data_IF_732956493406
#
_entry.id   IF_732956493406
#
_cell.length_a   1.000
_cell.length_b   1.000
_cell.length_c   1.000
_cell.angle_alpha   90.00
_cell.angle_beta   90.00
_cell.angle_gamma   90.00
#
_symmetry.space_group_name_H-M   'P 1'
#
loop_
_entity.id
_entity.type
_entity.pdbx_description
1 polymer ?
#
# COMPACT_ATOMS: atom_id res chain seq x y z
N UNK A 1 22.47 -1.69 -64.15
CA UNK A 1 22.77 -0.95 -63.22
C UNK A 1 21.88 -0.29 -62.58
N UNK A 2 20.89 -0.93 -61.90
CA UNK A 2 19.78 -0.57 -60.97
C UNK A 2 19.40 -1.44 -59.79
N UNK A 3 19.77 -3.03 -59.89
CA UNK A 3 19.46 -3.75 -58.67
C UNK A 3 20.36 -3.22 -57.82
N UNK A 4 21.65 -3.11 -57.96
CA UNK A 4 22.49 -2.76 -56.62
C UNK A 4 21.93 -1.38 -55.65
N UNK A 5 21.23 -0.38 -56.71
CA UNK A 5 20.36 1.09 -56.32
C UNK A 5 19.34 0.16 -55.65
N UNK A 6 18.43 -0.50 -55.90
CA UNK A 6 17.65 -1.08 -55.61
C UNK A 6 17.65 -1.67 -54.20
N UNK A 7 18.45 -2.26 -54.33
CA UNK A 7 19.19 -3.14 -52.97
C UNK A 7 19.78 -2.10 -51.96
N UNK A 8 20.36 -1.01 -51.91
CA UNK A 8 20.96 -0.05 -51.45
C UNK A 8 19.16 0.73 -50.56
N UNK A 9 18.36 1.13 -51.49
CA UNK A 9 16.71 1.71 -51.03
C UNK A 9 16.45 0.91 -49.95
N UNK A 10 16.02 -0.64 -50.81
CA UNK A 10 15.53 -1.45 -49.62
C UNK A 10 15.93 -1.78 -48.31
N UNK A 11 17.84 -1.68 -47.97
CA UNK A 11 18.36 -1.48 -46.88
C UNK A 11 18.92 -0.41 -46.21
N UNK A 12 18.19 0.71 -46.28
CA UNK A 12 17.69 1.74 -46.06
C UNK A 12 16.74 1.86 -45.44
N UNK A 13 15.67 1.98 -45.91
CA UNK A 13 14.38 1.58 -45.43
C UNK A 13 14.35 0.66 -44.39
N UNK A 14 14.99 0.10 -44.43
CA UNK A 14 14.81 -0.89 -43.39
C UNK A 14 15.32 -1.22 -41.82
N UNK A 15 16.72 -0.22 -41.96
CA UNK A 15 16.97 0.23 -41.17
C UNK A 15 16.39 1.77 -40.52
N UNK A 16 15.58 2.70 -41.35
CA UNK A 16 14.59 3.61 -40.90
C UNK A 16 13.94 3.09 -40.25
N UNK A 17 13.04 1.97 -40.36
CA UNK A 17 11.82 1.14 -40.00
C UNK A 17 11.90 0.89 -38.47
N UNK A 18 13.33 0.34 -37.87
CA UNK A 18 13.74 -0.59 -37.01
C UNK A 18 14.29 0.40 -35.72
N UNK A 19 15.28 1.47 -36.48
CA UNK A 19 15.59 2.57 -35.61
C UNK A 19 14.24 3.25 -34.94
N UNK A 20 13.65 3.72 -35.87
CA UNK A 20 11.82 4.21 -35.36
C UNK A 20 10.99 3.51 -34.25
N UNK A 21 11.13 2.08 -34.34
CA UNK A 21 10.75 1.37 -33.45
C UNK A 21 11.35 1.42 -32.06
N UNK A 22 12.83 1.63 -32.12
CA UNK A 22 13.56 1.48 -31.32
C UNK A 22 12.72 2.63 -30.23
N UNK A 23 13.68 3.72 -30.60
CA UNK A 23 13.14 4.79 -30.54
C UNK A 23 11.73 5.29 -28.96
N UNK A 24 10.87 4.32 -30.12
CA UNK A 24 8.93 4.02 -29.42
C UNK A 24 8.92 3.72 -28.47
N UNK A 25 9.58 2.11 -28.71
CA UNK A 25 10.07 1.34 -27.64
C UNK A 25 10.67 1.74 -26.31
N UNK A 26 11.73 2.53 -26.69
CA UNK A 26 12.20 3.01 -25.25
C UNK A 26 11.55 4.06 -24.76
N UNK A 27 10.84 5.18 -25.09
CA UNK A 27 10.24 6.23 -24.57
C UNK A 27 8.60 5.12 -23.75
N UNK A 28 8.21 3.90 -24.19
CA UNK A 28 7.01 3.12 -23.69
C UNK A 28 7.78 2.51 -22.98
N UNK A 29 9.39 1.90 -22.54
CA UNK A 29 9.51 1.27 -21.45
C UNK A 29 9.55 2.11 -20.16
N UNK A 30 10.35 3.96 -20.82
CA UNK A 30 10.71 4.75 -19.74
C UNK A 30 9.29 4.79 -19.09
N UNK A 31 8.18 5.20 -19.75
CA UNK A 31 6.41 5.54 -19.25
C UNK A 31 6.02 4.28 -18.46
N UNK A 32 6.20 2.92 -19.02
CA UNK A 32 6.03 1.85 -17.86
C UNK A 32 6.92 1.57 -17.10
N UNK A 33 7.69 1.94 -16.65
CA UNK A 33 8.81 2.33 -15.14
C UNK A 33 8.20 2.83 -14.45
N UNK A 34 7.72 4.18 -14.73
CA UNK A 34 6.84 4.94 -14.02
C UNK A 34 5.70 4.79 -13.83
N UNK A 35 4.71 4.47 -14.26
CA UNK A 35 3.28 3.61 -13.82
C UNK A 35 3.57 2.65 -13.38
N UNK A 36 4.59 1.69 -13.26
CA UNK A 36 4.54 0.36 -12.54
C UNK A 36 5.18 0.75 -11.14
N UNK A 37 5.93 1.65 -11.21
CA UNK A 37 6.62 2.16 -9.77
C UNK A 37 4.83 2.75 -8.96
N UNK A 38 4.16 3.53 -10.03
CA UNK A 38 3.25 4.51 -9.24
C UNK A 38 1.85 3.18 -8.80
N UNK A 39 1.94 1.96 -9.83
CA UNK A 39 0.89 0.88 -9.14
C UNK A 39 1.25 0.04 -8.24
N UNK A 40 2.60 -0.43 -8.08
CA UNK A 40 3.21 -0.69 -6.60
C UNK A 40 2.79 0.02 -5.35
N UNK A 41 3.31 1.99 -5.75
CA UNK A 41 2.38 2.61 -4.36
C UNK A 41 0.98 2.70 -4.31
N UNK A 42 0.20 2.48 -5.18
CA UNK A 42 -1.08 2.75 -5.34
C UNK A 42 -1.43 0.92 -5.22
N UNK A 43 -0.84 -0.03 -4.83
CA UNK A 43 -1.38 -1.35 -4.08
C UNK A 43 -0.95 -1.71 -2.88
N UNK A 44 0.31 -0.57 -2.35
CA UNK A 44 0.41 -0.64 -0.80
C UNK A 44 -0.68 0.29 -0.37
N UNK A 45 -1.14 1.28 -0.66
CA UNK A 45 -2.48 2.48 -0.15
C UNK A 45 -3.88 1.24 -0.72
N UNK A 46 -4.19 0.77 -0.90
CA UNK A 46 -5.29 -0.23 -1.47
C UNK A 46 -4.98 -1.05 0.13
N UNK A 47 -4.24 -1.89 0.16
CA UNK A 47 -3.66 -3.03 0.72
C UNK A 47 -4.44 -2.51 2.39
N UNK A 48 -3.55 -1.13 2.29
CA UNK A 48 -3.61 -0.49 3.72
C UNK A 48 -5.06 -0.04 4.49
N UNK A 49 -5.46 0.43 3.47
CA UNK A 49 -7.00 1.19 3.33
C UNK A 49 -8.32 0.16 3.29
N UNK A 50 -7.86 -1.18 3.17
CA UNK A 50 -8.20 -2.66 2.88
C UNK A 50 -8.21 -3.04 4.63
N UNK A 51 -7.00 -3.12 5.08
CA UNK A 51 -6.64 -3.20 6.45
C UNK A 51 -7.28 -1.91 7.58
N UNK A 52 -7.56 -0.27 6.85
CA UNK A 52 -8.38 0.13 7.93
C UNK A 52 -10.03 -0.13 7.83
N UNK A 53 -10.30 -0.39 6.50
CA UNK A 53 -11.72 -0.55 6.44
C UNK A 53 -12.28 -1.91 7.52
N UNK A 54 -11.37 -2.47 7.35
CA UNK A 54 -11.70 -4.11 8.33
C UNK A 54 -11.70 -3.61 10.36
N UNK A 55 -11.27 -2.09 10.08
CA UNK A 55 -11.05 -2.14 11.55
C UNK A 55 -12.37 -2.31 12.31
N UNK A 56 -13.67 -2.40 11.65
CA UNK A 56 -14.77 -2.81 12.49
C UNK A 56 -14.77 -4.27 13.17
N UNK A 57 -14.18 -4.96 12.66
CA UNK A 57 -14.18 -6.50 13.05
C UNK A 57 -12.80 -6.63 14.09
N UNK A 58 -12.05 -5.54 14.60
CA UNK A 58 -10.76 -6.33 15.43
C UNK A 58 -10.59 -4.58 16.23
N UNK A 59 -10.24 -5.34 17.53
CA UNK A 59 -10.28 -3.74 18.41
C UNK A 59 -8.39 -2.83 18.15
N UNK A 60 -8.46 -2.53 17.20
CA UNK A 60 -7.25 -1.05 16.69
C UNK A 60 -7.56 0.23 17.80
N UNK A 61 -5.85 -0.29 18.12
CA UNK A 61 -5.21 0.97 18.61
C UNK A 61 -5.14 2.12 17.96
N UNK A 62 -5.09 3.53 18.54
CA UNK A 62 -5.25 4.41 18.17
C UNK A 62 -3.77 4.50 17.89
N UNK A 63 -2.22 4.10 18.20
CA UNK A 63 -1.41 4.19 17.61
C UNK A 63 -0.86 3.08 16.43
N UNK A 64 -1.73 1.81 16.26
CA UNK A 64 -2.06 1.37 15.22
C UNK A 64 -2.62 1.96 14.09
N UNK A 65 -3.79 2.45 14.56
CA UNK A 65 -4.66 3.23 13.31
C UNK A 65 -3.65 4.47 12.60
N UNK A 66 -3.09 5.25 13.47
CA UNK A 66 -2.00 6.07 13.31
C UNK A 66 -0.92 5.17 12.42
N UNK A 67 -0.22 4.42 13.02
CA UNK A 67 0.71 3.85 11.80
C UNK A 67 0.12 3.65 10.55
N UNK A 68 -0.99 3.22 10.19
CA UNK A 68 -1.47 3.02 9.07
C UNK A 68 -2.00 3.90 8.35
N UNK A 69 -2.65 4.84 9.10
CA UNK A 69 -2.87 6.29 8.31
C UNK A 69 -1.26 6.94 8.12
N UNK A 70 -0.51 6.93 8.59
CA UNK A 70 0.73 7.47 8.49
C UNK A 70 1.71 6.90 7.01
N UNK A 71 1.38 5.78 7.27
CA UNK A 71 2.15 5.06 6.13
C UNK A 71 1.31 4.75 4.50
N UNK A 72 0.10 5.29 4.78
CA UNK A 72 -0.60 5.87 3.82
C UNK A 72 -0.39 7.36 2.80
N UNK A 73 -0.06 7.99 3.76
CA UNK A 73 0.60 9.70 3.84
C UNK A 73 1.83 9.39 3.01
N UNK A 74 3.05 8.88 3.88
CA UNK A 74 4.01 8.53 3.44
C UNK A 74 4.37 8.09 1.80
N UNK A 75 3.43 6.92 1.66
CA UNK A 75 2.98 5.96 0.21
C UNK A 75 2.65 7.54 -0.78
N UNK A 76 1.88 8.04 -0.27
CA UNK A 76 0.96 9.30 -0.94
C UNK A 76 2.28 10.46 -1.60
N UNK A 77 2.91 10.53 -0.41
CA UNK A 77 4.18 11.80 -0.59
C UNK A 77 5.02 10.99 -1.84
N UNK A 78 5.97 9.79 -1.36
CA UNK A 78 6.69 9.06 -2.55
C UNK A 78 5.64 9.19 -3.64
N UNK A 79 4.55 8.86 -3.92
CA UNK A 79 4.05 8.66 -5.16
C UNK A 79 4.14 10.61 -6.53
N UNK A 80 3.99 11.68 -5.24
CA UNK A 80 4.32 12.97 -5.34
C UNK A 80 5.35 13.19 -6.20
N UNK A 81 6.49 12.73 -5.50
CA UNK A 81 7.62 11.81 -6.20
C UNK A 81 8.14 11.63 -7.36
N UNK A 82 7.26 11.25 -7.42
CA UNK A 82 7.43 10.08 -8.56
C UNK A 82 6.39 10.88 -9.76
N UNK A 83 5.71 11.14 -9.46
CA UNK A 83 4.51 12.05 -10.47
C UNK A 83 4.22 13.58 -10.18
N UNK A 84 4.72 14.44 -10.13
CA UNK A 84 4.60 15.67 -9.62
C UNK A 84 3.30 16.67 -10.00
N UNK A 85 3.01 16.09 -11.43
CA UNK A 85 1.75 15.79 -12.41
C UNK A 85 0.56 15.99 -11.94
N UNK A 86 0.31 14.94 -11.03
CA UNK A 86 -1.32 15.16 -10.60
C UNK A 86 -1.57 16.06 -9.48
N UNK A 87 -2.78 16.83 -10.29
CA UNK A 87 -3.12 17.60 -9.22
C UNK A 87 -3.88 17.20 -7.89
N UNK A 88 -4.40 16.07 -8.03
CA UNK A 88 -5.41 15.23 -6.96
C UNK A 88 -4.61 14.59 -6.23
N UNK A 89 -3.41 14.50 -5.90
CA UNK A 89 -2.23 14.26 -4.94
C UNK A 89 -2.21 15.63 -3.70
N UNK A 90 -1.83 15.92 -4.06
CA UNK A 90 -1.43 16.74 -2.72
C UNK A 90 -2.78 17.38 -2.12
N UNK A 91 -4.01 17.29 -2.64
CA UNK A 91 -5.13 17.44 -2.05
C UNK A 91 -5.62 16.03 -1.26
N UNK A 92 -5.26 14.90 -1.61
CA UNK A 92 -5.28 13.78 -0.56
C UNK A 92 -4.20 13.66 0.46
N UNK A 93 -2.75 14.16 0.24
CA UNK A 93 -1.93 13.99 1.60
C UNK A 93 -2.72 15.13 2.58
N UNK A 94 -3.19 15.89 1.99
CA UNK A 94 -3.82 17.41 3.47
C UNK A 94 -5.44 16.66 3.64
N UNK A 95 -5.99 15.94 3.03
CA UNK A 95 -7.28 15.29 3.69
C UNK A 95 -6.62 14.05 4.49
N UNK A 96 -5.64 12.99 4.10
CA UNK A 96 -5.15 12.02 5.07
C UNK A 96 -4.29 12.27 6.37
N UNK A 97 -3.85 13.73 5.75
CA UNK A 97 -3.05 14.43 6.76
C UNK A 97 -3.66 14.96 8.43
N UNK A 98 -5.59 15.65 7.75
CA UNK A 98 -6.06 16.43 8.56
C UNK A 98 -7.18 14.81 9.37
N UNK A 99 -7.19 13.68 8.87
CA UNK A 99 -7.20 12.80 9.39
C UNK A 99 -6.90 12.57 10.22
N UNK A 100 -5.38 11.76 9.77
CA UNK A 100 -4.75 11.35 11.47
C UNK A 100 -4.47 12.37 12.32
N UNK A 101 -4.68 14.10 12.16
CA UNK A 101 -4.63 15.09 13.12
C UNK A 101 -5.83 14.96 14.04
N UNK A 102 -6.90 14.50 13.64
CA UNK A 102 -8.62 14.66 13.86
C UNK A 102 -8.45 12.94 14.73
N UNK A 103 -7.73 11.88 14.67
CA UNK A 103 -7.59 10.62 14.86
C UNK A 103 -6.88 10.93 16.05
N UNK A 104 -5.87 12.00 16.39
CA UNK A 104 -4.50 12.37 17.36
C UNK A 104 -5.33 12.83 18.45
N UNK A 105 -6.03 13.91 17.92
CA UNK A 105 -6.93 14.55 19.29
C UNK A 105 -8.04 14.07 19.80
N UNK A 106 -8.97 13.20 18.62
CA UNK A 106 -10.37 13.10 19.20
C UNK A 106 -10.55 11.89 19.35
N UNK A 107 -9.50 10.90 18.90
CA UNK A 107 -9.75 9.22 19.55
C UNK A 107 -9.65 9.18 21.03
N UNK A 108 -10.58 8.79 21.65
CA UNK A 108 -10.90 8.52 22.71
C UNK A 108 -10.90 7.00 23.34
N UNK A 109 -10.35 6.70 24.29
CA UNK A 109 -10.18 5.31 24.22
C UNK A 109 -11.61 4.50 24.45
N UNK A 110 -12.85 4.50 24.37
CA UNK A 110 -14.04 4.67 23.91
C UNK A 110 -14.52 3.86 22.55
N UNK A 111 -13.87 4.73 21.28
CA UNK A 111 -14.28 4.30 20.24
C UNK A 111 -13.12 2.91 19.89
N UNK A 112 -12.24 2.39 20.72
CA UNK A 112 -11.46 1.40 20.69
C UNK A 112 -12.96 0.18 20.28
N UNK A 113 -12.88 -0.40 19.02
CA UNK A 113 -14.26 -0.84 18.80
C UNK A 113 -14.03 -2.05 19.70
N UNK A 114 -14.71 -2.47 21.05
CA UNK A 114 -15.05 -3.95 21.34
C UNK A 114 -14.90 -5.35 20.99
N UNK A 115 -13.88 -6.04 21.07
CA UNK A 115 -13.71 -7.21 20.39
C UNK A 115 -14.72 -7.90 19.96
N UNK A 116 -14.90 -7.77 18.98
CA UNK A 116 -16.66 -8.87 18.50
C UNK A 116 -16.13 -9.92 18.42
N UNK A 117 -16.22 -11.00 19.16
CA UNK A 117 -15.92 -12.40 19.00
C UNK A 117 -16.94 -12.56 17.66
N UNK A 118 -15.89 -13.05 16.37
CA UNK A 118 -17.39 -13.99 15.53
C UNK A 118 -17.67 -15.01 15.95
N UNK A 119 -19.37 -15.19 15.41
CA UNK A 119 -19.83 -16.07 15.40
C UNK A 119 -20.17 -17.34 14.54
N UNK A 120 -18.83 -16.92 13.62
CA UNK A 120 -18.93 -17.82 12.27
C UNK A 120 -17.44 -18.19 12.16
N UNK A 121 -17.10 -19.50 11.60
CA UNK A 121 -15.77 -20.12 11.43
C UNK A 121 -15.30 -19.33 9.85
N UNK A 122 -15.85 -18.53 9.07
CA UNK A 122 -15.65 -18.19 8.30
C UNK A 122 -15.32 -16.13 8.38
N UNK A 123 -15.79 -16.11 9.47
CA UNK A 123 -15.30 -14.88 9.72
C UNK A 123 -14.44 -14.80 10.82
N UNK A 124 -14.28 -16.26 11.56
CA UNK A 124 -12.69 -16.52 12.66
C UNK A 124 -11.55 -16.61 12.04
N UNK A 125 -11.71 -16.87 10.35
CA UNK A 125 -10.63 -16.96 9.55
C UNK A 125 -10.04 -15.94 9.37
N UNK A 126 -11.55 -14.90 8.69
CA UNK A 126 -11.19 -13.63 8.13
C UNK A 126 -10.24 -12.72 9.14
N UNK A 127 -10.59 -12.59 10.39
CA UNK A 127 -10.27 -12.25 12.00
C UNK A 127 -8.47 -12.94 11.80
N UNK A 128 -8.35 -13.92 12.04
CA UNK A 128 -6.91 -14.27 11.59
C UNK A 128 -6.26 -14.15 10.87
N UNK A 129 -6.44 -13.70 9.70
CA UNK A 129 -5.95 -13.33 8.53
C UNK A 129 -5.59 -11.34 8.57
N UNK A 130 -6.52 -11.49 9.25
CA UNK A 130 -6.30 -9.52 9.33
C UNK A 130 -5.42 -9.82 10.40
N UNK A 131 -5.25 -10.09 11.48
CA UNK A 131 -4.29 -10.46 11.99
C UNK A 131 -2.89 -10.46 12.16
N UNK A 132 -2.71 -11.60 11.08
CA UNK A 132 -1.66 -11.80 10.95
C UNK A 132 -0.86 -11.10 9.86
N UNK A 133 -1.97 -10.62 9.59
CA UNK A 133 -1.15 -9.48 7.79
C UNK A 133 -1.00 -8.06 8.78
N UNK A 134 -1.71 -8.09 9.82
CA UNK A 134 -1.37 -6.72 10.51
C UNK A 134 0.11 -7.01 11.21
N UNK A 135 0.41 -7.83 11.93
CA UNK A 135 1.30 -8.31 12.75
C UNK A 135 2.63 -8.42 11.34
N UNK A 136 2.80 -8.70 10.34
CA UNK A 136 3.54 -8.17 9.73
C UNK A 136 3.78 -6.91 9.39
N UNK A 137 2.66 -6.20 8.85
CA UNK A 137 2.71 -4.74 8.52
C UNK A 137 3.14 -3.88 9.41
N UNK A 138 3.09 -4.28 10.85
CA UNK A 138 3.79 -3.64 12.22
C UNK A 138 4.86 -3.88 12.43
N UNK A 139 5.18 -5.42 11.69
CA UNK A 139 6.82 -5.94 11.46
C UNK A 139 7.85 -5.16 10.90
N UNK A 140 7.36 -4.98 9.71
CA UNK A 140 7.65 -4.54 8.36
C UNK A 140 7.64 -2.44 8.36
N UNK A 141 6.69 -2.01 9.58
CA UNK A 141 6.97 -0.46 10.02
C UNK A 141 8.30 -0.61 10.41
N UNK A 142 8.00 -1.38 12.03
CA UNK A 142 9.40 -1.53 12.79
C UNK A 142 10.60 -2.09 12.41
N UNK A 143 10.44 -2.34 11.47
CA UNK A 143 11.90 -2.43 10.96
C UNK A 143 12.28 -1.66 10.26
N UNK A 144 11.64 -0.44 9.69
CA UNK A 144 11.69 0.88 8.96
C UNK A 144 12.32 1.26 9.72
N UNK A 145 12.19 1.56 11.44
CA UNK A 145 12.44 2.18 12.82
C UNK A 145 11.24 3.22 12.96
N UNK A 146 9.98 3.02 12.27
CA UNK A 146 8.92 4.25 13.00
C UNK A 146 8.17 3.65 12.87
N UNK A 147 8.62 2.75 14.05
CA UNK A 147 7.36 2.47 15.74
C UNK A 147 8.57 2.28 16.85
N UNK A 148 8.42 2.78 17.53
CA UNK A 148 8.95 2.61 19.13
C UNK A 148 9.09 1.08 19.61
N UNK A 149 9.78 0.56 19.98
CA UNK A 149 9.47 -1.13 20.71
C UNK A 149 8.55 -1.08 21.77
N UNK A 150 8.09 -0.35 22.58
CA UNK A 150 7.16 -0.73 23.57
C UNK A 150 5.98 -0.29 23.12
N UNK A 151 5.44 -0.03 22.12
CA UNK A 151 3.96 0.33 21.06
C UNK A 151 4.28 -0.54 20.42
N UNK A 152 5.07 -1.35 20.02
CA UNK A 152 5.03 -2.69 19.28
C UNK A 152 5.22 -3.94 19.93
N UNK A 153 5.39 -3.80 21.04
CA UNK A 153 5.68 -5.08 21.98
C UNK A 153 3.89 -4.90 22.76
N UNK A 154 3.36 -3.86 23.22
CA UNK A 154 2.33 -3.76 23.67
C UNK A 154 0.81 -4.11 22.19
N UNK A 155 1.26 -3.47 21.43
CA UNK A 155 0.39 -3.92 20.49
C UNK A 155 0.32 -5.28 20.01
N UNK A 156 1.58 -6.05 19.69
CA UNK A 156 1.91 -7.12 19.23
C UNK A 156 1.03 -8.31 20.63
N UNK A 157 1.34 -8.20 21.65
CA UNK A 157 0.54 -8.43 22.34
C UNK A 157 -0.89 -8.56 22.67
N UNK A 158 -1.36 -8.01 22.19
CA UNK A 158 -2.97 -7.40 22.19
C UNK A 158 -3.82 -8.31 20.71
N UNK A 159 -2.94 -8.40 19.47
CA UNK A 159 -3.13 -9.35 18.76
C UNK A 159 -2.88 -10.76 18.49
N UNK A 160 -1.94 -11.09 19.53
CA UNK A 160 -1.78 -12.42 20.01
C UNK A 160 -2.97 -12.56 21.25
N UNK A 161 -3.42 -12.06 22.10
CA UNK A 161 -4.40 -12.41 22.58
C UNK A 161 -6.14 -12.23 21.80
N UNK A 162 -6.26 -11.05 21.18
CA UNK A 162 -7.06 -11.74 19.55
C UNK A 162 -7.32 -12.71 19.46
N UNK A 163 -5.92 -13.27 18.47
CA UNK A 163 -5.54 -14.87 17.66
C UNK A 163 -6.00 -15.94 18.84
N UNK A 164 -5.30 -15.70 19.92
CA UNK A 164 -5.59 -16.95 20.71
C UNK A 164 -7.43 -16.94 21.06
N UNK A 165 -7.91 -16.03 21.41
CA UNK A 165 -9.00 -15.78 21.57
C UNK A 165 -10.09 -16.58 20.35
N UNK A 166 -10.10 -16.31 19.14
CA UNK A 166 -10.31 -17.00 18.16
C UNK A 166 -10.55 -18.70 18.10
N UNK A 167 -8.86 -18.81 18.55
CA UNK A 167 -8.97 -20.05 18.12
C UNK A 167 -9.12 -20.87 19.18
N UNK A 168 -9.34 -20.46 20.66
CA UNK A 168 -9.99 -21.12 21.86
C UNK A 168 -11.80 -21.81 21.60
N UNK A 169 -12.47 -20.88 20.76
CA UNK A 169 -13.99 -21.18 20.39
C UNK A 169 -14.24 -22.18 18.77
N UNK A 170 -12.85 -22.58 18.21
CA UNK A 170 -13.12 -23.62 17.02
C UNK A 170 -12.46 -25.05 17.52
N UNK A 171 -12.16 -25.41 19.10
CA UNK A 171 -11.93 -26.54 19.75
C UNK A 171 -13.48 -26.86 20.17
#
# INVERSE_FOLDING_TARGET
MSMPLVIGLVSLLLILIVGYNIIIQYRQQLESKKQQELSKCIAIIDSTEELIGNAHHLPYSKELLMCLNRRVLFTLESMRDIDPTDKALPQRIINVTEQIRQLQENYSNADVANFKVPNTDKQALGMLQLVKRLKNTIRNEHSKGRMPTQSFVSENARLEACSCASTLKTW
#
